data_IF_328576797353
#
_entry.id   IF_328576797353
#
_cell.length_a   1.000
_cell.length_b   1.000
_cell.length_c   1.000
_cell.angle_alpha   90.00
_cell.angle_beta   90.00
_cell.angle_gamma   90.00
#
_symmetry.space_group_name_H-M   'P 1'
#
loop_
_entity.id
_entity.type
_entity.pdbx_description
1 polymer ?
#
# COMPACT_ATOMS: atom_id res chain seq x y z
N UNK A 1 7.81 -11.98 -2.11
CA UNK A 1 7.38 -10.32 -1.75
C UNK A 1 5.82 -10.32 -0.96
N UNK A 2 4.73 -11.19 -1.20
CA UNK A 2 3.43 -10.96 -0.69
C UNK A 2 3.27 -12.33 0.40
N UNK A 3 4.61 -12.82 0.76
CA UNK A 3 4.38 -13.49 1.91
C UNK A 3 4.61 -13.13 3.08
N UNK A 4 5.27 -11.99 3.35
CA UNK A 4 5.17 -11.10 4.41
C UNK A 4 4.85 -9.85 4.77
N UNK A 5 3.74 -9.90 4.20
CA UNK A 5 2.42 -8.35 4.66
C UNK A 5 1.56 -9.11 5.42
N UNK A 6 2.11 -8.71 6.67
CA UNK A 6 0.80 -9.51 7.77
C UNK A 6 -0.36 -8.29 7.61
N UNK A 7 -0.96 -8.75 7.02
CA UNK A 7 -2.70 -8.52 6.74
C UNK A 7 -3.24 -9.10 7.79
N UNK A 8 -4.73 -7.88 8.80
CA UNK A 8 -4.99 -6.95 8.29
C UNK A 8 -3.85 -6.21 9.21
N UNK A 9 -3.54 -4.64 8.34
CA UNK A 9 -2.42 -3.73 9.23
C UNK A 9 -3.52 -2.21 9.18
N UNK A 10 -2.87 -1.27 9.98
CA UNK A 10 -3.14 0.27 9.94
C UNK A 10 -2.32 0.81 8.67
N UNK A 11 -2.50 2.44 7.93
CA UNK A 11 -1.65 2.87 7.03
C UNK A 11 -1.63 4.17 7.22
N UNK A 12 -1.08 5.18 7.33
CA UNK A 12 -1.33 6.28 6.57
C UNK A 12 -1.23 6.73 5.24
N UNK A 13 -2.01 7.25 4.37
CA UNK A 13 -1.21 7.86 3.01
C UNK A 13 -0.32 8.73 3.28
N UNK A 14 0.85 8.92 2.57
CA UNK A 14 1.96 9.27 2.17
C UNK A 14 1.70 10.56 1.27
N UNK A 15 1.25 10.18 0.32
CA UNK A 15 1.08 10.80 -1.20
C UNK A 15 -0.17 10.94 -2.15
N UNK A 16 -0.67 11.24 -2.53
CA UNK A 16 -1.97 11.38 -3.11
C UNK A 16 -1.32 10.60 -4.61
N UNK A 17 -2.01 10.04 -5.14
CA UNK A 17 -1.63 8.99 -6.68
C UNK A 17 -3.17 9.19 -7.44
N UNK A 18 -2.76 9.09 -8.78
CA UNK A 18 -4.27 9.04 -9.60
C UNK A 18 -4.73 8.33 -9.88
N UNK A 19 -4.09 7.08 -9.20
CA UNK A 19 -4.83 5.97 -9.22
C UNK A 19 -5.34 5.55 -8.00
N UNK A 20 -5.76 6.36 -7.29
CA UNK A 20 -6.44 6.53 -5.87
C UNK A 20 -7.23 7.84 -5.57
N UNK A 21 -8.36 7.44 -4.66
CA UNK A 21 -9.07 8.56 -4.45
C UNK A 21 -8.87 8.75 -2.86
N UNK A 22 -7.89 8.33 -2.05
CA UNK A 22 -7.05 8.43 -1.03
C UNK A 22 -5.86 9.77 -0.82
N UNK A 23 -6.73 10.91 -0.07
CA UNK A 23 -6.04 11.91 0.41
C UNK A 23 -4.25 11.90 1.27
N UNK A 24 -3.64 12.65 1.14
CA UNK A 24 -2.45 12.17 1.86
C UNK A 24 -2.67 12.58 3.38
N UNK A 25 -2.22 11.62 4.08
CA UNK A 25 -2.51 12.15 5.64
C UNK A 25 -3.59 11.70 6.46
N UNK A 26 -4.24 10.89 5.05
CA UNK A 26 -5.50 9.99 5.49
C UNK A 26 -4.95 8.34 6.53
N UNK A 27 -5.95 7.83 7.40
CA UNK A 27 -5.82 6.53 7.79
C UNK A 27 -6.80 5.72 7.25
N UNK A 28 -6.21 4.61 6.77
CA UNK A 28 -6.81 3.58 6.03
C UNK A 28 -6.56 1.92 6.97
N UNK A 29 -7.17 0.97 6.85
CA UNK A 29 -6.65 -0.23 7.75
C UNK A 29 -6.59 -1.02 6.10
N UNK A 30 -6.16 -1.75 5.55
CA UNK A 30 -5.50 -2.72 4.42
C UNK A 30 -6.06 -4.00 5.07
N UNK A 31 -6.97 -4.65 4.43
CA UNK A 31 -7.43 -5.88 4.51
C UNK A 31 -6.86 -6.67 3.66
N UNK A 32 -6.64 -6.87 2.42
CA UNK A 32 -6.04 -7.81 2.12
C UNK A 32 -5.36 -7.16 0.38
N UNK A 33 -4.57 -8.27 -0.02
CA UNK A 33 -3.95 -7.98 -1.33
C UNK A 33 -5.11 -7.71 -2.75
N UNK A 34 -4.85 -6.95 -3.02
CA UNK A 34 -5.77 -6.98 -4.47
C UNK A 34 -5.05 -7.51 -5.68
N UNK A 35 -5.18 -8.86 -5.61
CA UNK A 35 -4.63 -9.50 -6.48
C UNK A 35 -5.17 -9.16 -8.14
N UNK A 36 -4.43 -9.23 -9.41
CA UNK A 36 -4.96 -8.86 -10.54
C UNK A 36 -3.26 -8.68 -11.59
N UNK A 37 -3.80 -8.83 -12.55
CA UNK A 37 -3.07 -8.41 -14.08
C UNK A 37 -2.34 -6.89 -14.22
N UNK A 38 -2.40 -6.26 -12.75
CA UNK A 38 -1.49 -5.02 -12.20
C UNK A 38 -0.34 -5.51 -11.40
N UNK A 39 -0.02 -6.62 -11.23
CA UNK A 39 1.68 -7.54 -10.69
C UNK A 39 2.60 -6.35 -11.50
N UNK A 40 2.17 -6.45 -12.76
CA UNK A 40 3.58 -6.15 -13.59
C UNK A 40 4.03 -4.63 -13.59
N UNK A 41 3.27 -4.07 -13.10
CA UNK A 41 3.56 -2.29 -12.46
C UNK A 41 3.22 -2.22 -11.26
N UNK A 42 3.38 -2.45 -10.19
CA UNK A 42 2.97 -2.47 -8.75
C UNK A 42 2.37 -3.32 -8.01
N UNK A 43 2.71 -2.96 -7.03
CA UNK A 43 1.57 -3.83 -5.75
C UNK A 43 0.34 -3.05 -5.01
N UNK A 44 -0.80 -3.76 -5.33
CA UNK A 44 -2.06 -3.06 -5.40
C UNK A 44 -2.98 -3.88 -3.95
N UNK A 45 -3.48 -3.04 -2.94
CA UNK A 45 -3.93 -3.53 -1.91
C UNK A 45 -5.66 -3.35 -1.34
N UNK A 46 -6.34 -3.74 -1.17
CA UNK A 46 -7.66 -3.66 -0.54
C UNK A 46 -7.33 -2.49 0.89
N UNK A 47 -8.05 -1.48 0.83
CA UNK A 47 -7.78 -0.71 1.76
C UNK A 47 -9.40 -0.50 2.64
N UNK A 48 -9.67 -0.19 3.94
CA UNK A 48 -10.70 0.13 4.44
C UNK A 48 -10.77 1.82 4.81
N UNK A 49 -11.35 2.81 3.94
CA UNK A 49 -11.54 3.88 4.19
C UNK A 49 -12.83 4.19 4.69
N UNK A 50 -13.01 4.23 6.12
CA UNK A 50 -14.65 4.71 6.74
C UNK A 50 -15.36 3.57 6.18
N UNK A 51 -16.35 3.44 5.79
CA UNK A 51 -17.35 2.74 5.46
C UNK A 51 -16.92 2.21 4.18
N UNK A 52 -16.35 2.42 2.97
CA UNK A 52 -15.99 1.89 1.93
C UNK A 52 -14.52 1.20 1.68
N UNK A 53 -14.93 0.23 1.24
CA UNK A 53 -13.64 -0.53 0.34
C UNK A 53 -13.12 0.37 -0.99
N UNK A 54 -11.81 0.38 -0.76
CA UNK A 54 -10.95 1.21 -2.04
C UNK A 54 -9.65 -0.01 -2.00
N UNK A 55 -9.15 -0.02 -3.54
CA UNK A 55 -7.60 -0.46 -3.78
C UNK A 55 -6.99 0.89 -4.35
N UNK A 56 -5.78 0.86 -3.64
CA UNK A 56 -4.94 1.70 -3.22
C UNK A 56 -3.30 0.94 -3.47
N UNK A 57 -2.65 1.91 -4.13
CA UNK A 57 -1.06 1.23 -4.27
C UNK A 57 -0.51 1.07 -3.08
N UNK A 58 0.38 0.15 -2.82
CA UNK A 58 1.01 0.09 -1.54
C UNK A 58 2.07 0.96 -1.54
N UNK A 59 2.50 1.39 -2.64
CA UNK A 59 3.74 2.72 -2.40
C UNK A 59 3.16 4.20 -1.90
N UNK A 60 1.13 4.05 -1.72
CA UNK A 60 1.22 5.61 -0.99
C UNK A 60 0.75 5.21 0.25
N UNK A 61 1.32 3.58 0.82
CA UNK A 61 0.61 3.58 2.09
C UNK A 61 2.07 3.31 2.77
N UNK A 62 1.84 4.03 4.39
CA UNK A 62 2.78 3.59 4.88
C UNK A 62 2.43 3.31 6.39
N UNK A 63 2.49 1.96 6.59
CA UNK A 63 2.53 1.01 7.96
C UNK A 63 2.35 1.86 9.13
N UNK A 64 1.19 1.96 9.81
CA UNK A 64 1.82 2.86 11.29
C UNK A 64 1.84 2.30 12.61
N UNK A 65 0.82 0.98 12.44
CA UNK A 65 1.29 0.22 13.85
C UNK A 65 1.60 -1.69 13.49
N UNK A 66 2.51 -1.35 12.23
CA UNK A 66 2.75 -3.08 11.97
C UNK A 66 3.96 -3.46 12.31
N UNK A 67 3.93 -5.20 12.18
CA UNK A 67 5.27 -5.63 12.68
C UNK A 67 6.41 -5.23 12.16
N UNK A 68 7.60 -5.74 12.59
CA UNK A 68 8.38 -4.84 11.92
C UNK A 68 8.86 -5.94 10.25
N UNK A 69 8.45 -7.30 10.24
CA UNK A 69 8.42 -7.21 8.64
C UNK A 69 7.55 -6.56 7.43
N UNK A 70 6.47 -5.89 8.21
CA UNK A 70 5.35 -5.20 7.26
C UNK A 70 6.35 -4.15 7.22
N UNK A 71 6.90 -3.67 7.81
CA UNK A 71 7.66 -2.18 7.69
C UNK A 71 8.74 -2.03 6.76
N UNK A 72 9.78 -3.48 6.59
CA UNK A 72 10.54 -3.58 5.87
C UNK A 72 9.89 -3.36 4.95
N UNK A 73 9.28 -4.52 4.38
CA UNK A 73 8.48 -4.80 2.56
C UNK A 73 8.20 -3.24 2.24
N UNK A 74 7.33 -2.63 3.07
CA UNK A 74 6.70 -1.32 2.57
C UNK A 74 8.01 -0.02 2.62
N UNK A 75 9.05 -0.61 3.23
CA UNK A 75 10.09 0.48 3.31
C UNK A 75 11.24 0.17 2.01
N UNK A 76 11.30 -1.01 1.43
CA UNK A 76 11.82 -1.77 0.18
C UNK A 76 10.74 -1.32 -0.89
N UNK A 77 9.87 -1.52 -1.11
CA UNK A 77 8.74 -1.49 -1.94
C UNK A 77 8.86 0.41 -2.25
N UNK A 78 9.00 1.42 -1.30
CA UNK A 78 8.65 2.44 -1.43
C UNK A 78 10.34 2.81 -2.16
N UNK A 79 10.97 2.92 -1.64
CA UNK A 79 12.67 2.64 -2.10
C UNK A 79 12.68 2.04 -4.26
N UNK A 80 12.21 0.97 -4.24
CA UNK A 80 11.41 0.63 -5.28
C UNK A 80 10.85 1.54 -6.21
N UNK A 81 9.70 2.07 -6.26
CA UNK A 81 8.83 2.98 -6.19
C UNK A 81 9.08 4.74 -6.89
N UNK A 82 9.73 4.87 -5.32
CA UNK A 82 10.62 6.70 -5.59
C UNK A 82 11.87 6.37 -6.57
N UNK A 83 12.67 5.45 -6.84
CA UNK A 83 13.30 4.91 -7.66
C UNK A 83 13.20 5.36 -9.58
N UNK A 84 12.06 5.54 -9.33
CA UNK A 84 11.62 5.22 -10.84
C UNK A 84 12.91 4.43 -12.32
N UNK A 85 12.72 2.66 -11.66
CA UNK A 85 13.33 1.98 -12.59
C UNK A 85 12.26 1.58 -13.49
N UNK A 86 12.04 2.61 -14.38
CA UNK A 86 11.12 2.60 -16.05
C UNK A 86 11.81 1.13 -16.33
N UNK A 87 11.26 0.22 -15.88
CA UNK A 87 10.87 -1.00 -17.29
C UNK A 87 10.17 -0.43 -18.55
#
# INVERSE_FOLDING_TARGET
MEEQLSLPFKACVRKTMASSPLPAGEQVSVTALAHGDLCRVGIFVWARWGERDVVAPLAQLVPVASNKPTRVVVADWHYWYDQNYAF
#
